data_IF_217566274586
#
_entry.id   IF_217566274586
#
_cell.length_a   1.000
_cell.length_b   1.000
_cell.length_c   1.000
_cell.angle_alpha   90.00
_cell.angle_beta   90.00
_cell.angle_gamma   90.00
#
_symmetry.space_group_name_H-M   'P 1'
#
loop_
_entity.id
_entity.type
_entity.pdbx_description
1 polymer ?
#
# COMPACT_ATOMS: atom_id res chain seq x y z
N UNK A 1 -1.88 6.04 18.39
CA UNK A 1 -1.85 6.88 17.54
C UNK A 1 -2.72 6.53 15.96
N UNK A 2 -3.85 8.09 16.19
CA UNK A 2 -4.66 7.96 15.03
C UNK A 2 -3.64 8.11 13.73
N UNK A 3 -3.68 6.89 12.90
CA UNK A 3 -3.04 6.86 11.72
C UNK A 3 -3.88 8.48 10.50
N UNK A 4 -3.44 9.14 10.86
CA UNK A 4 -3.87 10.54 10.15
C UNK A 4 -4.00 10.32 8.66
N UNK A 5 -5.44 9.87 7.87
CA UNK A 5 -4.85 9.62 6.45
C UNK A 5 -5.02 10.75 5.78
N UNK A 6 -3.56 11.31 4.32
CA UNK A 6 -3.38 12.03 4.59
C UNK A 6 -4.24 13.02 3.74
N UNK A 7 -4.62 14.39 3.75
CA UNK A 7 -5.64 15.38 2.86
C UNK A 7 -5.25 14.96 0.86
N UNK A 8 -4.55 14.63 1.31
CA UNK A 8 -4.17 14.43 -0.56
C UNK A 8 -4.80 13.34 -0.94
N UNK A 9 -5.33 12.34 -0.26
CA UNK A 9 -6.06 10.86 -0.60
C UNK A 9 -7.10 11.65 -1.18
N UNK A 10 -7.93 11.24 -2.49
CA UNK A 10 -9.74 11.03 -2.58
C UNK A 10 -10.43 10.14 -1.17
N UNK A 11 -11.06 10.57 -0.58
CA UNK A 11 -12.64 10.45 0.15
C UNK A 11 -12.70 9.24 0.05
N UNK A 12 -12.99 8.35 -1.13
CA UNK A 12 -13.46 6.85 -1.58
C UNK A 12 -12.20 6.28 -1.22
N UNK A 13 -10.73 6.78 -1.06
CA UNK A 13 -9.89 5.48 -0.69
C UNK A 13 -10.31 5.64 1.09
N UNK A 14 -9.93 6.92 1.48
CA UNK A 14 -10.49 7.29 3.15
C UNK A 14 -11.07 5.93 3.32
N UNK A 15 -12.57 6.02 3.12
CA UNK A 15 -13.83 5.20 3.66
C UNK A 15 -13.39 3.60 3.54
N UNK A 16 -12.23 3.31 2.18
CA UNK A 16 -12.54 1.94 2.04
C UNK A 16 -11.80 1.41 2.90
N UNK A 17 -10.33 2.47 3.55
CA UNK A 17 -9.61 1.95 4.38
C UNK A 17 -9.61 1.67 5.54
N UNK A 18 -10.70 2.71 6.15
CA UNK A 18 -11.72 2.52 7.05
C UNK A 18 -12.00 1.21 7.25
N UNK A 19 -13.14 0.69 6.61
CA UNK A 19 -13.66 -0.14 5.93
C UNK A 19 -12.64 -1.31 6.41
N UNK A 20 -11.77 -1.40 5.78
CA UNK A 20 -10.53 -2.41 6.00
C UNK A 20 -9.96 -2.55 6.87
N UNK A 21 -9.74 -1.49 7.57
CA UNK A 21 -8.83 -1.28 9.06
C UNK A 21 -9.98 -2.41 9.95
N UNK A 22 -11.20 -1.58 10.11
CA UNK A 22 -12.38 -2.25 10.67
C UNK A 22 -12.48 -4.25 10.30
N UNK A 23 -12.69 -4.44 9.31
CA UNK A 23 -11.95 -5.58 8.76
C UNK A 23 -11.14 -6.78 8.96
N UNK A 24 -10.20 -5.79 9.44
CA UNK A 24 -8.86 -6.54 9.93
C UNK A 24 -8.16 -6.82 8.66
N UNK A 25 -8.10 -6.22 8.01
CA UNK A 25 -7.42 -6.41 6.58
C UNK A 25 -5.74 -5.87 6.29
N UNK A 26 -6.04 -4.38 7.37
CA UNK A 26 -4.96 -3.83 7.19
C UNK A 26 -4.61 -3.76 8.69
N UNK A 27 -3.72 -4.01 9.50
CA UNK A 27 -3.34 -4.23 11.04
C UNK A 27 -1.63 -4.02 11.30
N UNK A 28 -1.91 -2.73 11.56
CA UNK A 28 -0.41 -2.35 12.40
C UNK A 28 0.24 -1.88 10.88
N UNK A 29 -0.17 -1.31 9.51
CA UNK A 29 0.07 -1.15 8.86
C UNK A 29 0.75 -1.96 7.91
N UNK A 30 0.10 -2.94 8.25
CA UNK A 30 0.48 -4.84 7.49
C UNK A 30 -0.52 -5.56 6.93
N UNK A 31 -0.73 -5.38 5.54
CA UNK A 31 -1.77 -5.82 4.72
C UNK A 31 -1.62 -7.86 5.19
N UNK A 32 -2.74 -8.10 5.80
CA UNK A 32 -2.67 -9.55 6.31
C UNK A 32 -3.71 -10.22 4.98
N UNK A 33 -4.57 -10.04 4.26
CA UNK A 33 -4.78 -10.20 2.94
C UNK A 33 -4.10 -10.00 1.99
N UNK A 34 -4.43 -11.01 0.52
CA UNK A 34 -3.82 -10.97 -0.73
C UNK A 34 -4.72 -10.15 -1.32
N UNK A 35 -4.70 -8.84 -1.67
CA UNK A 35 -5.62 -8.10 -2.15
C UNK A 35 -5.11 -7.85 -3.85
N UNK A 36 -5.70 -7.83 -4.52
CA UNK A 36 -5.38 -7.63 -6.09
C UNK A 36 -5.43 -5.95 -6.25
N UNK A 37 -4.18 -5.44 -7.04
CA UNK A 37 -4.53 -4.03 -6.88
C UNK A 37 -4.19 -3.52 -8.33
N UNK A 38 -5.13 -2.66 -9.22
CA UNK A 38 -4.39 -2.12 -10.37
C UNK A 38 -3.24 -1.74 -10.70
N UNK A 39 -3.03 -1.25 -9.52
CA UNK A 39 -1.11 -0.41 -9.61
C UNK A 39 -0.57 -0.37 -8.17
N UNK A 40 0.33 -1.04 -8.39
CA UNK A 40 1.55 -0.66 -7.07
C UNK A 40 1.56 0.59 -6.42
N UNK A 41 1.54 1.59 -6.83
CA UNK A 41 1.02 3.19 -5.87
C UNK A 41 -0.38 3.17 -5.58
N UNK A 42 -1.12 2.20 -6.29
CA UNK A 42 -2.38 2.05 -5.54
C UNK A 42 -2.25 1.50 -4.31
N UNK A 43 -2.31 0.15 -4.17
CA UNK A 43 -1.74 -0.66 -3.45
C UNK A 43 -0.78 0.00 -2.10
N UNK A 44 0.02 0.75 -2.25
CA UNK A 44 0.80 1.32 -1.49
C UNK A 44 -0.01 2.46 -0.71
N UNK A 45 -0.33 3.50 -1.68
CA UNK A 45 -1.50 4.45 -0.98
C UNK A 45 -2.68 3.68 -0.16
N UNK A 46 -3.36 2.42 -0.38
CA UNK A 46 -4.27 1.81 0.01
C UNK A 46 -3.80 1.60 1.73
N UNK A 47 -2.12 0.85 1.79
CA UNK A 47 -1.56 1.00 3.35
C UNK A 47 -0.78 1.39 4.11
N UNK A 48 -0.71 2.92 3.15
CA UNK A 48 -0.02 3.99 4.00
C UNK A 48 -0.93 5.28 4.29
N UNK A 49 -1.99 5.03 3.67
CA UNK A 49 -3.19 6.61 3.28
C UNK A 49 -2.62 7.80 3.28
N UNK A 50 -1.64 7.46 2.00
CA UNK A 50 -0.86 8.86 1.51
C UNK A 50 -0.47 8.69 0.15
N UNK A 51 -0.52 9.43 -0.15
CA UNK A 51 0.21 9.70 -1.93
C UNK A 51 1.78 8.93 -2.10
N UNK A 52 1.96 8.12 -2.37
CA UNK A 52 3.30 7.22 -2.50
C UNK A 52 3.82 6.68 -3.69
N UNK A 53 4.51 6.32 -3.65
CA UNK A 53 5.63 5.57 -5.13
C UNK A 53 5.80 3.93 -4.86
N UNK A 54 4.61 3.41 -4.95
CA UNK A 54 4.56 1.96 -4.95
C UNK A 54 5.91 0.89 -5.41
N UNK A 55 6.40 1.64 -6.30
CA UNK A 55 7.56 0.77 -6.75
C UNK A 55 8.78 1.15 -5.93
N UNK A 56 8.77 2.33 -5.49
CA UNK A 56 10.04 2.27 -4.71
C UNK A 56 9.40 2.06 -2.55
N UNK A 57 8.11 1.93 -2.28
CA UNK A 57 7.81 1.59 -1.16
C UNK A 57 7.57 -0.06 -0.59
N UNK A 58 7.44 -0.77 -1.93
CA UNK A 58 6.97 -1.73 -1.88
C UNK A 58 8.51 -2.93 -1.85
N UNK A 59 8.54 -3.46 -0.81
CA UNK A 59 9.81 -4.39 -0.99
C UNK A 59 9.97 -5.85 -0.63
N UNK A 60 10.90 -6.75 -1.00
CA UNK A 60 10.50 -7.97 -0.60
C UNK A 60 11.47 -8.23 0.93
N UNK A 61 11.66 -9.40 1.04
CA UNK A 61 11.81 -10.00 2.37
C UNK A 61 13.80 -9.55 2.42
N UNK A 62 13.89 -9.60 1.18
CA UNK A 62 15.57 -9.36 1.22
C UNK A 62 16.15 -7.68 1.31
N UNK A 63 14.69 -6.64 1.23
CA UNK A 63 15.07 -5.28 1.21
C UNK A 63 14.60 -4.86 -0.31
N UNK A 64 14.72 -5.51 -1.44
CA UNK A 64 14.34 -5.25 -2.73
C UNK A 64 12.96 -4.22 -2.77
N UNK A 65 13.31 -3.16 -3.32
CA UNK A 65 12.00 -2.55 -3.78
C UNK A 65 11.74 -3.03 -5.22
N UNK A 66 10.20 -3.12 -5.30
CA UNK A 66 9.57 -3.32 -6.37
C UNK A 66 9.81 -3.25 -8.13
N UNK A 67 10.90 -1.96 -7.76
CA UNK A 67 11.04 -1.26 -8.85
C UNK A 67 12.61 -1.94 -8.99
N UNK A 68 13.63 -2.21 -8.34
CA UNK A 68 14.60 -3.12 -8.46
C UNK A 68 14.46 -5.04 -9.09
N UNK A 69 13.34 -5.54 -8.29
CA UNK A 69 12.68 -6.80 -9.11
C UNK A 69 12.51 -6.54 -10.47
N UNK A 70 11.44 -5.81 -10.48
CA UNK A 70 11.10 -5.64 -11.90
C UNK A 70 12.21 -5.16 -12.96
N UNK A 71 13.55 -4.08 -12.60
CA UNK A 71 14.50 -4.26 -13.35
C UNK A 71 15.25 -5.28 -13.50
N UNK A 72 15.11 -6.47 -12.73
CA UNK A 72 16.32 -7.66 -12.60
C UNK A 72 15.69 -9.09 -13.04
N UNK A 73 14.07 -8.83 -13.40
CA UNK A 73 13.20 -9.40 -14.01
C UNK A 73 13.54 -9.67 -15.79
N UNK A 74 13.60 -8.65 -16.15
CA UNK A 74 14.08 -8.35 -17.72
C UNK A 74 15.47 -8.78 -18.11
N UNK A 75 15.77 -9.66 -17.68
CA UNK A 75 16.85 -10.55 -18.55
C UNK A 75 17.10 -11.95 -18.93
#
# INVERSE_FOLDING_TARGET
>A
MDEVDSPAIPASLKELRKELIKSNVIKDGVLQEKQLFSSPSYAAAFVLGMNTNGRTDWKNKDGKTLKELEETMDC
#
